data_IF_363677057971
#
_entry.id   IF_363677057971
#
_cell.length_a   1.000
_cell.length_b   1.000
_cell.length_c   1.000
_cell.angle_alpha   90.00
_cell.angle_beta   90.00
_cell.angle_gamma   90.00
#
_symmetry.space_group_name_H-M   'P 1'
#
loop_
_entity.id
_entity.type
_entity.pdbx_description
1 polymer ?
#
# COMPACT_ATOMS: atom_id res chain seq x y z
N UNK A 1 8.27 11.68 6.96
CA UNK A 1 7.68 11.75 5.52
C UNK A 1 8.75 12.88 4.75
N UNK A 2 8.86 12.66 3.94
CA UNK A 2 9.95 14.32 2.94
C UNK A 2 8.78 15.23 3.13
N UNK A 3 9.61 16.32 3.06
CA UNK A 3 8.91 17.46 2.76
C UNK A 3 8.23 18.00 2.13
N UNK A 4 8.88 17.48 0.52
CA UNK A 4 8.27 17.84 -0.35
C UNK A 4 6.67 17.20 -0.70
N UNK A 5 6.84 16.24 -0.02
CA UNK A 5 5.46 15.50 -0.18
C UNK A 5 4.35 16.18 1.18
N UNK A 6 4.91 16.69 1.82
CA UNK A 6 4.21 17.22 3.13
C UNK A 6 3.33 18.60 2.45
N UNK A 7 4.51 19.24 1.58
CA UNK A 7 4.16 20.19 0.83
C UNK A 7 3.04 20.29 -0.14
N UNK A 8 3.48 19.25 -0.79
CA UNK A 8 2.34 19.02 -1.80
C UNK A 8 0.69 18.50 -1.27
N UNK A 9 0.80 17.63 -0.08
CA UNK A 9 -0.61 17.34 0.47
C UNK A 9 -1.17 18.79 0.76
N UNK A 10 -0.72 19.68 1.50
CA UNK A 10 -1.04 21.50 1.86
C UNK A 10 -1.45 21.71 0.62
N UNK A 11 -1.06 21.77 -0.07
CA UNK A 11 -1.09 22.68 -1.77
C UNK A 11 -2.64 21.63 -2.32
N UNK A 12 -2.41 20.41 -2.39
CA UNK A 12 -3.20 19.95 -3.21
C UNK A 12 -4.08 18.75 -1.78
N UNK A 13 -4.91 19.12 -1.13
CA UNK A 13 -5.40 18.43 -0.07
C UNK A 13 -6.74 17.33 -0.54
N UNK A 14 -7.17 17.37 -1.87
CA UNK A 14 -8.40 16.78 -1.88
C UNK A 14 -8.09 15.90 -3.10
N UNK A 15 -7.08 15.30 -3.89
CA UNK A 15 -6.76 14.60 -4.58
C UNK A 15 -7.65 13.32 -4.21
N UNK A 16 -7.88 12.50 -4.79
CA UNK A 16 -8.32 11.09 -4.57
C UNK A 16 -6.95 10.13 -4.46
N UNK A 17 -7.57 9.01 -3.58
CA UNK A 17 -6.42 8.26 -3.33
C UNK A 17 -6.74 6.98 -4.27
N UNK A 18 -5.41 6.17 -4.44
CA UNK A 18 -5.21 5.17 -5.37
C UNK A 18 -5.55 3.91 -4.51
N UNK A 19 -5.90 2.91 -5.28
CA UNK A 19 -6.08 1.64 -4.64
C UNK A 19 -5.59 0.60 -5.54
N UNK A 20 -4.76 -0.35 -5.01
CA UNK A 20 -4.71 -1.65 -6.15
C UNK A 20 -3.83 -1.36 -6.73
N UNK A 21 -2.64 -0.26 -6.68
CA UNK A 21 -1.65 -0.39 -8.05
C UNK A 21 0.08 -0.73 -7.56
N UNK A 22 -0.10 -1.12 -5.94
CA UNK A 22 0.93 -0.77 -5.47
C UNK A 22 0.79 -2.22 -4.39
N UNK A 23 1.77 -3.29 -4.59
CA UNK A 23 1.97 -4.24 -3.86
C UNK A 23 3.44 -4.74 -2.26
N UNK A 24 2.94 -5.10 -1.39
CA UNK A 24 3.94 -5.57 -0.42
C UNK A 24 4.43 -6.43 -0.58
N UNK A 25 5.00 -7.73 -0.52
CA UNK A 25 4.66 -9.36 -0.77
C UNK A 25 5.47 -9.54 0.64
N UNK A 26 5.31 -10.58 1.06
CA UNK A 26 5.98 -10.64 2.58
C UNK A 26 7.26 -10.88 2.86
N UNK A 27 7.63 -11.05 1.52
CA UNK A 27 9.35 -10.71 1.61
C UNK A 27 9.94 -9.35 1.62
N UNK A 28 8.96 -8.88 1.75
CA UNK A 28 9.05 -7.20 1.62
C UNK A 28 9.82 -6.51 0.44
N UNK A 29 9.10 -7.21 -0.64
CA UNK A 29 9.08 -6.75 -2.05
C UNK A 29 8.05 -6.26 -2.49
N UNK A 30 8.31 -5.22 -2.98
CA UNK A 30 7.63 -3.97 -4.18
C UNK A 30 6.94 -3.92 -5.00
N UNK A 31 5.93 -4.45 -5.86
CA UNK A 31 5.39 -4.63 -7.15
C UNK A 31 4.37 -3.48 -7.83
N UNK A 32 4.16 -3.25 -8.96
CA UNK A 32 3.33 -2.44 -9.14
C UNK A 32 2.49 -3.07 -10.37
N UNK A 33 1.28 -2.83 -9.71
CA UNK A 33 0.19 -4.00 -10.15
C UNK A 33 -0.71 -3.05 -11.22
N UNK A 34 -0.61 -2.88 -12.66
CA UNK A 34 -0.88 -2.11 -13.43
C UNK A 34 -2.50 -2.41 -13.44
N UNK A 35 -3.23 -2.01 -14.75
CA UNK A 35 -5.15 -2.75 -14.99
C UNK A 35 -4.98 -4.04 -14.95
N UNK A 36 -4.21 -4.61 -15.72
CA UNK A 36 -4.15 -6.00 -16.43
C UNK A 36 -3.74 -6.29 -14.70
N UNK A 37 -2.93 -6.53 -14.10
CA UNK A 37 -2.57 -7.22 -13.38
C UNK A 37 -3.58 -7.13 -12.38
N UNK A 38 -4.51 -6.18 -12.27
CA UNK A 38 -5.43 -5.77 -11.01
C UNK A 38 -6.89 -6.52 -11.45
N UNK A 39 -6.98 -6.33 -12.84
CA UNK A 39 -7.82 -7.00 -13.13
C UNK A 39 -7.42 -9.06 -13.00
N UNK A 40 -6.78 -9.11 -13.25
CA UNK A 40 -6.25 -10.65 -13.49
C UNK A 40 -6.46 -11.39 -11.69
N UNK A 41 -6.47 -10.37 -11.17
CA UNK A 41 -6.54 -10.73 -9.61
C UNK A 41 -6.19 -10.16 -8.61
N UNK A 42 -6.56 -10.84 -7.70
CA UNK A 42 -5.84 -10.15 -6.21
C UNK A 42 -4.59 -10.19 -6.17
N UNK A 43 -3.68 -9.09 -5.24
CA UNK A 43 -2.18 -9.65 -5.37
C UNK A 43 -1.61 -10.85 -5.17
N UNK A 44 -1.98 -11.29 -4.01
CA UNK A 44 -1.76 -12.84 -4.20
C UNK A 44 -1.63 -13.61 -5.32
N UNK A 45 -2.51 -13.49 -6.51
CA UNK A 45 -2.33 -14.55 -7.27
C UNK A 45 -1.94 -13.48 -8.55
N UNK A 46 -1.83 -12.44 -8.50
CA UNK A 46 -1.94 -11.02 -9.49
C UNK A 46 -0.72 -10.14 -9.52
N UNK A 47 0.78 -10.03 -8.85
CA UNK A 47 0.87 -9.58 -8.72
C UNK A 47 1.74 -8.21 -9.72
N UNK A 48 1.74 -8.70 -10.18
CA UNK A 48 2.34 -7.32 -11.54
C UNK A 48 3.79 -7.84 -11.81
N UNK A 49 4.63 -6.68 -11.69
CA UNK A 49 6.17 -5.93 -11.97
C UNK A 49 6.79 -6.00 -10.78
N UNK A 50 7.60 -6.72 -10.33
CA UNK A 50 8.59 -6.64 -9.47
C UNK A 50 9.05 -5.05 -9.27
N UNK A 51 9.32 -4.27 -8.25
CA UNK A 51 9.48 -2.78 -8.39
C UNK A 51 11.16 -3.12 -8.25
N UNK A 52 12.37 -2.76 -8.91
CA UNK A 52 13.70 -2.91 -8.33
C UNK A 52 14.39 -1.64 -8.48
N UNK A 53 13.54 -0.14 -9.39
CA UNK A 53 14.45 0.85 -8.96
C UNK A 53 14.57 1.24 -7.40
N UNK A 54 15.82 1.36 -6.54
CA UNK A 54 16.40 1.41 -5.59
C UNK A 54 16.32 2.92 -4.99
N UNK A 55 16.18 3.90 -5.90
CA UNK A 55 15.78 4.94 -5.36
C UNK A 55 13.84 5.52 -5.57
N UNK A 56 13.22 4.83 -6.16
CA UNK A 56 12.14 4.52 -5.93
C UNK A 56 11.73 4.46 -4.86
N UNK A 57 12.04 3.05 -4.01
CA UNK A 57 11.80 2.07 -3.12
C UNK A 57 11.99 2.91 -1.88
N UNK A 58 13.05 3.37 -1.99
CA UNK A 58 13.55 4.38 -0.56
C UNK A 58 12.75 5.36 -0.47
N UNK A 59 12.26 5.99 -1.69
CA UNK A 59 11.34 7.26 -0.92
C UNK A 59 10.12 6.78 -1.07
N UNK A 60 9.56 5.02 -1.45
CA UNK A 60 8.15 4.84 -1.33
C UNK A 60 8.40 4.47 0.49
N UNK A 61 9.30 4.12 1.29
CA UNK A 61 9.67 3.52 2.54
C UNK A 61 9.59 5.12 3.15
N UNK A 62 10.17 5.63 2.81
CA UNK A 62 10.45 6.89 3.58
C UNK A 62 8.50 7.38 3.71
N UNK A 63 7.95 7.39 3.06
CA UNK A 63 6.73 7.95 3.09
C UNK A 63 5.47 7.01 2.97
N UNK A 64 5.94 6.14 3.85
CA UNK A 64 4.78 4.60 4.10
C UNK A 64 4.52 4.66 5.30
N UNK A 65 3.17 4.50 5.88
CA UNK A 65 2.72 4.84 6.99
C UNK A 65 1.29 4.11 7.20
N UNK A 66 0.85 4.08 8.56
CA UNK A 66 -0.72 3.42 8.12
C UNK A 66 -1.36 4.58 8.72
N UNK A 67 -2.77 4.07 8.47
CA UNK A 67 -4.10 5.39 8.62
C UNK A 67 -4.51 4.73 10.08
N UNK A 68 -5.69 5.78 10.41
CA UNK A 68 -5.83 5.29 11.97
C UNK A 68 -6.82 4.12 11.89
N UNK A 69 -6.97 3.49 10.79
CA UNK A 69 -7.79 2.23 10.79
C UNK A 69 -6.71 1.27 10.63
N UNK A 70 -5.15 1.31 10.44
CA UNK A 70 -4.25 0.15 9.92
C UNK A 70 -3.84 0.48 9.10
N UNK A 71 -4.90 1.15 7.68
CA UNK A 71 -4.32 0.73 6.41
C UNK A 71 -3.14 1.02 6.13
N UNK A 72 -2.13 0.25 5.19
CA UNK A 72 -0.96 1.02 4.94
C UNK A 72 -1.27 1.99 3.71
N UNK A 73 -0.25 3.09 3.30
CA UNK A 73 -0.36 3.32 2.26
C UNK A 73 0.99 4.28 2.27
N UNK A 74 1.49 4.28 0.70
CA UNK A 74 2.30 5.26 0.40
C UNK A 74 1.80 6.99 -0.35
N UNK A 75 2.51 7.71 0.92
CA UNK A 75 2.42 9.00 0.46
C UNK A 75 2.54 9.19 -0.93
N UNK A 76 2.15 9.47 -2.25
CA UNK A 76 2.45 10.03 -3.09
C UNK A 76 2.31 11.18 -3.36
N UNK A 77 3.17 12.12 -3.18
CA UNK A 77 2.64 13.26 -3.31
C UNK A 77 1.39 13.71 -2.58
N UNK A 78 0.07 14.36 -2.91
CA UNK A 78 -1.66 15.08 -2.19
C UNK A 78 -1.93 13.48 -2.14
N UNK A 79 -1.83 12.25 -3.26
CA UNK A 79 -2.27 11.55 -3.19
C UNK A 79 -2.65 9.93 -2.10
N UNK A 80 -3.16 9.13 -1.33
CA UNK A 80 -2.31 8.39 -0.81
C UNK A 80 -2.40 7.02 -1.70
N UNK A 81 -1.76 6.43 -2.35
CA UNK A 81 -1.45 5.23 -3.04
C UNK A 81 -1.81 4.00 -1.78
N UNK A 82 -3.39 3.40 -1.61
CA UNK A 82 -2.95 2.13 -0.24
C UNK A 82 -2.38 0.81 -1.36
N UNK A 83 -1.73 0.03 0.16
CA UNK A 83 -0.62 -1.10 -0.29
C UNK A 83 -1.27 -2.18 -0.18
N UNK A 84 -1.14 -3.25 -1.25
CA UNK A 84 -1.90 -4.24 -0.97
C UNK A 84 -0.73 -5.16 -0.05
N UNK A 85 -1.30 -5.66 0.71
CA UNK A 85 -0.29 -6.60 1.47
C UNK A 85 -1.04 -7.81 1.31
N UNK A 86 0.61 -8.96 1.08
CA UNK A 86 0.34 -10.14 1.00
C UNK A 86 0.72 -10.97 2.50
N UNK A 87 0.14 -12.00 2.72
CA UNK A 87 0.31 -12.38 4.19
C UNK A 87 0.18 -11.57 5.35
N UNK A 88 -0.92 -10.85 5.02
CA UNK A 88 -1.33 -10.26 6.30
C UNK A 88 -1.68 -10.95 7.07
N UNK A 89 -2.41 -11.89 6.96
CA UNK A 89 -3.02 -12.54 8.42
C UNK A 89 -1.89 -12.80 8.82
N UNK A 90 -0.90 -13.20 8.85
CA UNK A 90 0.02 -13.55 9.82
C UNK A 90 -0.63 -12.30 10.98
N UNK A 91 -0.47 -11.58 11.22
CA UNK A 91 -0.68 -10.92 11.68
C UNK A 91 -1.78 -11.47 12.44
N UNK A 92 -2.71 -12.34 12.22
CA UNK A 92 -3.53 -12.29 13.20
C UNK A 92 -3.33 -13.12 13.86
N UNK A 93 -2.14 -13.85 13.81
CA UNK A 93 -2.60 -14.96 14.28
C UNK A 93 -2.38 -14.53 15.66
N UNK A 94 -2.45 -13.48 16.01
CA UNK A 94 -2.85 -13.10 16.97
C UNK A 94 -3.63 -13.21 17.25
N UNK A 95 -4.20 -13.07 17.88
CA UNK A 95 -5.29 -13.28 18.42
C UNK A 95 -6.11 -13.83 18.32
N UNK A 96 -6.11 -13.94 18.72
CA UNK A 96 -7.06 -14.50 18.66
C UNK A 96 -8.24 -13.41 18.77
N UNK A 97 -7.90 -12.77 18.43
CA UNK A 97 -9.38 -12.21 18.44
C UNK A 97 -9.17 -11.28 17.91
N UNK A 98 -8.72 -11.92 17.18
CA UNK A 98 -9.11 -11.67 15.82
C UNK A 98 -9.97 -11.28 15.50
N UNK A 99 -10.25 -10.83 15.38
CA UNK A 99 -11.85 -10.69 15.14
C UNK A 99 -10.82 -9.47 14.53
N UNK A 100 -10.83 -9.42 14.64
CA UNK A 100 -10.66 -7.98 13.95
C UNK A 100 -9.95 -7.92 12.96
N UNK A 101 -10.12 -8.55 12.45
CA UNK A 101 -9.11 -8.11 11.79
C UNK A 101 -9.53 -7.42 10.27
N UNK A 102 -9.40 -6.83 9.97
CA UNK A 102 -9.63 -6.86 8.95
C UNK A 102 -8.37 -7.56 7.53
N UNK A 103 -9.03 -7.80 6.86
CA UNK A 103 -8.43 -8.23 5.77
C UNK A 103 -7.65 -6.85 5.22
N UNK A 104 -6.78 -7.41 4.28
CA UNK A 104 -5.91 -6.26 3.69
C UNK A 104 -6.34 -5.43 2.14
N UNK A 105 -7.34 -5.86 2.15
CA UNK A 105 -8.21 -6.02 1.16
C UNK A 105 -9.69 -4.53 1.31
N UNK A 106 -10.08 -5.09 2.46
CA UNK A 106 -10.93 -3.99 3.09
C UNK A 106 -10.30 -3.23 3.60
N UNK A 107 -9.15 -2.58 3.34
CA UNK A 107 -8.61 -1.10 4.12
C UNK A 107 -8.51 -0.73 2.46
N UNK A 108 -8.74 -1.02 1.06
CA UNK A 108 -8.45 -0.51 -0.10
C UNK A 108 -10.15 0.19 -0.29
N UNK A 109 -11.22 -0.39 0.30
CA UNK A 109 -12.67 -0.05 0.10
C UNK A 109 -13.04 1.70 0.20
#
# INVERSE_FOLDING_TARGET
MDAIVEQAMRKWPNVPHCYGWLGLDQRGQWWLRDLAAQAAGDFAHSKGSRLEHTQLIGFIERNYAADAQGCWFFQNGPPRVFVELENTPLVWRGPADGQVHSPPGACAQ
#
